data_IF_548748588844
#
_entry.id   IF_548748588844
#
_cell.length_a   1.000
_cell.length_b   1.000
_cell.length_c   1.000
_cell.angle_alpha   90.00
_cell.angle_beta   90.00
_cell.angle_gamma   90.00
#
_symmetry.space_group_name_H-M   'P 1'
#
loop_
_entity.id
_entity.type
_entity.pdbx_description
1 polymer ?
#
# COMPACT_ATOMS: atom_id res chain seq x y z
N UNK A 1 -5.58 -26.18 -10.55
CA UNK A 1 -7.10 -26.34 -10.56
C UNK A 1 -7.77 -26.31 -9.48
N UNK A 2 -8.35 -25.23 -8.54
CA UNK A 2 -9.05 -25.64 -7.34
C UNK A 2 -10.80 -25.85 -7.64
N UNK A 3 -11.43 -26.98 -7.55
CA UNK A 3 -12.72 -26.97 -7.16
C UNK A 3 -13.29 -25.98 -5.90
N UNK A 4 -14.65 -25.60 -6.65
CA UNK A 4 -14.94 -24.79 -5.17
C UNK A 4 -16.04 -25.47 -4.60
N UNK A 5 -15.76 -25.39 -3.50
CA UNK A 5 -16.77 -26.22 -2.14
C UNK A 5 -16.80 -25.40 -0.62
N UNK A 6 -18.11 -25.68 0.06
CA UNK A 6 -18.37 -24.95 1.25
C UNK A 6 -17.59 -25.25 2.77
N UNK A 7 -16.83 -24.05 2.56
CA UNK A 7 -16.27 -24.26 3.96
C UNK A 7 -16.94 -24.05 4.75
N UNK A 8 -16.73 -24.51 6.14
CA UNK A 8 -17.19 -24.19 7.33
C UNK A 8 -16.20 -23.22 8.36
N UNK A 9 -16.49 -22.71 8.32
CA UNK A 9 -15.74 -21.53 9.62
C UNK A 9 -16.48 -21.56 10.96
N UNK A 10 -15.50 -21.89 11.42
CA UNK A 10 -16.03 -21.64 13.23
C UNK A 10 -15.31 -19.85 13.77
N UNK A 11 -16.03 -19.25 14.13
CA UNK A 11 -15.56 -17.90 14.72
C UNK A 11 -16.08 -18.17 16.10
N UNK A 12 -15.53 -17.27 16.98
CA UNK A 12 -15.64 -16.84 18.52
C UNK A 12 -16.79 -16.37 18.60
N UNK A 13 -17.92 -16.81 19.58
CA UNK A 13 -19.15 -15.88 19.75
C UNK A 13 -19.25 -14.70 19.96
N UNK A 14 -18.03 -13.90 20.28
CA UNK A 14 -17.75 -12.21 20.55
C UNK A 14 -17.98 -11.44 19.55
N UNK A 15 -17.89 -11.92 18.00
CA UNK A 15 -17.46 -11.49 16.90
C UNK A 15 -19.04 -10.67 16.61
N UNK A 16 -19.05 -9.54 16.43
CA UNK A 16 -20.59 -9.01 15.96
C UNK A 16 -20.26 -9.10 14.86
N UNK A 17 -19.40 -8.50 13.99
CA UNK A 17 -19.49 -8.70 12.75
C UNK A 17 -19.66 -10.04 11.60
N UNK A 18 -20.36 -10.36 10.33
CA UNK A 18 -20.48 -11.19 9.72
C UNK A 18 -18.80 -11.64 9.01
N UNK A 19 -18.27 -12.76 9.31
CA UNK A 19 -17.19 -12.83 8.59
C UNK A 19 -17.12 -12.66 7.29
N UNK A 20 -16.27 -11.93 5.95
CA UNK A 20 -16.03 -12.18 5.35
C UNK A 20 -15.63 -13.57 4.66
N UNK A 21 -16.60 -13.68 3.63
CA UNK A 21 -16.40 -15.68 3.04
C UNK A 21 -14.89 -15.28 2.54
N UNK A 22 -13.90 -16.23 2.83
CA UNK A 22 -12.51 -15.87 2.22
C UNK A 22 -13.01 -16.99 1.31
N UNK A 23 -12.76 -16.72 0.00
CA UNK A 23 -12.56 -17.35 -0.92
C UNK A 23 -11.18 -18.02 -1.01
N UNK A 24 -11.14 -20.23 -1.15
CA UNK A 24 -10.20 -20.53 -1.21
C UNK A 24 -9.86 -21.09 -2.32
N UNK A 25 -8.68 -19.63 -3.32
CA UNK A 25 -8.31 -20.15 -4.17
C UNK A 25 -7.08 -19.69 -4.40
N UNK A 26 -6.09 -19.86 -5.45
CA UNK A 26 -4.75 -19.93 -5.84
C UNK A 26 -4.47 -18.82 -5.72
N UNK A 27 -3.84 -17.96 -4.68
CA UNK A 27 -3.57 -16.32 -4.42
C UNK A 27 -2.42 -15.79 -4.80
N UNK A 28 -2.54 -15.02 -5.62
CA UNK A 28 -0.77 -14.13 -6.36
C UNK A 28 -0.37 -12.72 -5.43
N UNK A 29 0.45 -13.00 -4.83
CA UNK A 29 0.97 -11.33 -4.16
C UNK A 29 1.03 -10.42 -4.86
N UNK A 30 0.83 -8.76 -5.41
CA UNK A 30 1.29 -8.29 -5.67
C UNK A 30 2.19 -6.87 -4.87
N UNK A 31 2.95 -6.52 -4.88
CA UNK A 31 3.89 -5.34 -4.30
C UNK A 31 3.81 -4.15 -4.58
N UNK A 32 3.34 -3.41 -4.06
CA UNK A 32 3.72 -2.00 -4.24
C UNK A 32 4.31 -1.22 -2.79
N UNK A 33 4.95 -0.20 -3.86
CA UNK A 33 5.69 0.79 -3.08
C UNK A 33 5.26 2.09 -3.51
N UNK A 34 5.01 2.70 -2.20
CA UNK A 34 4.35 3.75 -2.53
C UNK A 34 5.13 4.94 -1.53
N UNK A 35 5.00 6.25 -2.02
CA UNK A 35 5.68 7.45 -0.74
C UNK A 35 4.86 8.27 -0.95
N UNK A 36 4.68 9.61 0.19
CA UNK A 36 3.95 10.22 0.39
C UNK A 36 4.28 11.18 1.21
N UNK A 37 4.53 12.72 1.10
CA UNK A 37 4.93 13.56 1.75
C UNK A 37 4.10 15.01 2.57
N UNK A 38 4.62 15.70 3.72
CA UNK A 38 3.88 16.18 4.62
C UNK A 38 3.04 17.55 3.83
N UNK A 39 3.83 17.92 3.07
CA UNK A 39 2.74 18.89 1.96
C UNK A 39 1.31 17.73 1.44
N UNK A 40 1.39 17.00 1.58
CA UNK A 40 0.20 16.34 0.64
C UNK A 40 0.62 15.87 -0.52
N UNK A 41 1.76 15.66 -1.12
CA UNK A 41 2.11 15.04 -2.10
C UNK A 41 2.26 13.62 -2.45
N UNK A 42 2.20 12.79 -3.30
CA UNK A 42 1.87 11.37 -3.42
C UNK A 42 2.60 11.02 -5.16
N UNK A 43 3.82 10.01 -5.22
CA UNK A 43 4.44 9.71 -6.19
C UNK A 43 3.68 8.77 -6.57
N UNK A 44 3.41 8.59 -7.88
CA UNK A 44 2.74 7.41 -8.71
C UNK A 44 3.46 5.57 -7.90
N UNK A 45 2.94 5.35 -7.79
CA UNK A 45 3.15 3.71 -7.33
C UNK A 45 3.90 3.13 -8.47
N UNK A 46 4.92 2.61 -7.42
CA UNK A 46 5.77 1.48 -8.04
C UNK A 46 5.11 -0.02 -7.68
N UNK A 47 4.63 -0.76 -8.71
CA UNK A 47 4.11 -2.08 -9.02
C UNK A 47 5.28 -3.16 -9.12
N UNK A 48 4.78 -4.55 -8.23
CA UNK A 48 5.95 -5.71 -8.48
C UNK A 48 4.83 -6.27 -8.69
N UNK A 49 4.75 -7.35 -9.96
CA UNK A 49 4.02 -8.24 -10.34
C UNK A 49 5.03 -9.34 -10.12
N UNK A 50 4.29 -10.72 -9.63
CA UNK A 50 5.47 -11.57 -9.72
C UNK A 50 5.23 -12.11 -10.91
N UNK A 51 6.09 -12.47 -11.53
CA UNK A 51 6.24 -13.14 -12.81
C UNK A 51 7.76 -12.84 -13.53
N UNK A 52 8.14 -13.12 -14.95
CA UNK A 52 9.25 -13.24 -15.20
C UNK A 52 9.33 -12.14 -16.75
N UNK A 53 8.35 -11.97 -17.66
CA UNK A 53 8.14 -11.37 -18.37
C UNK A 53 6.79 -10.11 -18.17
N UNK A 54 7.06 -9.22 -18.75
CA UNK A 54 6.16 -7.84 -18.99
C UNK A 54 4.94 -8.21 -19.91
N UNK A 55 3.56 -8.04 -19.70
CA UNK A 55 2.51 -8.51 -20.70
C UNK A 55 2.11 -7.24 -20.88
N UNK A 56 1.82 -7.02 -22.34
CA UNK A 56 1.41 -5.71 -23.00
C UNK A 56 0.10 -5.04 -22.55
N UNK A 57 -1.27 -6.56 -22.58
CA UNK A 57 -2.16 -6.32 -21.70
C UNK A 57 -1.96 -5.41 -20.27
N UNK A 58 -0.94 -5.23 -19.43
CA UNK A 58 -0.84 -4.92 -18.11
C UNK A 58 -1.48 -3.33 -18.74
N UNK A 59 -0.26 -2.42 -19.75
CA UNK A 59 -0.51 -1.14 -20.05
C UNK A 59 -1.51 -0.64 -21.10
N UNK A 60 -2.13 -1.51 -22.11
CA UNK A 60 -2.98 -0.97 -22.90
C UNK A 60 -4.68 -1.01 -22.57
N UNK A 61 -4.69 -1.98 -22.08
CA UNK A 61 -6.62 -2.65 -21.41
C UNK A 61 -6.34 -2.40 -20.26
N UNK A 62 -5.57 -1.66 -19.17
CA UNK A 62 -5.99 -1.12 -17.72
C UNK A 62 -6.57 0.14 -17.33
N UNK A 63 -6.23 0.59 -18.28
CA UNK A 63 -6.69 2.75 -18.06
C UNK A 63 -5.89 2.98 -16.73
N UNK A 64 -4.61 2.56 -16.62
CA UNK A 64 -3.46 3.14 -15.75
C UNK A 64 -3.38 4.83 -16.05
N UNK A 65 -2.96 5.45 -15.28
CA UNK A 65 -1.78 6.39 -15.49
C UNK A 65 -0.36 6.28 -16.27
N UNK A 66 -0.08 6.62 -17.02
CA UNK A 66 1.47 6.17 -17.44
C UNK A 66 2.42 6.55 -16.70
N UNK A 67 2.20 6.94 -15.92
CA UNK A 67 3.40 7.66 -14.66
C UNK A 67 3.38 6.78 -13.69
N UNK A 68 3.26 5.63 -13.91
CA UNK A 68 3.00 4.56 -12.56
C UNK A 68 3.29 3.63 -13.41
N UNK A 69 4.82 3.25 -12.24
CA UNK A 69 5.69 1.92 -12.54
C UNK A 69 5.41 0.33 -12.62
N UNK A 70 5.21 -0.18 -13.14
CA UNK A 70 5.13 -1.77 -13.09
C UNK A 70 6.43 -2.12 -13.73
N UNK A 71 6.63 -3.50 -12.83
CA UNK A 71 7.79 -3.62 -13.27
C UNK A 71 7.36 -5.46 -12.68
N UNK A 72 8.05 -6.49 -12.62
CA UNK A 72 8.35 -7.92 -12.22
C UNK A 72 9.52 -8.41 -11.48
N UNK A 73 9.20 -9.79 -11.06
CA UNK A 73 9.91 -10.62 -10.23
C UNK A 73 9.84 -12.01 -9.60
N UNK A 74 10.46 -12.94 -9.83
CA UNK A 74 9.86 -14.02 -9.93
C UNK A 74 9.16 -15.06 -9.14
N UNK A 75 9.26 -13.92 -7.72
CA UNK A 75 8.60 -14.23 -6.51
C UNK A 75 7.32 -13.20 -5.81
N UNK A 76 7.54 -12.24 -7.01
CA UNK A 76 6.68 -10.68 -6.31
C UNK A 76 7.42 -9.90 -5.42
N UNK A 77 8.33 -10.25 -4.93
CA UNK A 77 9.18 -9.72 -3.62
C UNK A 77 9.80 -8.27 -4.06
N UNK A 78 10.78 -7.39 -3.71
CA UNK A 78 11.56 -6.06 -4.08
C UNK A 78 12.84 -7.42 -3.64
N UNK A 79 13.60 -6.83 -4.75
CA UNK A 79 15.08 -7.09 -4.45
C UNK A 79 15.82 -5.84 -4.51
N UNK A 80 17.47 -5.86 -4.09
CA UNK A 80 18.16 -4.65 -4.75
C UNK A 80 18.08 -3.99 -5.91
N UNK A 81 18.07 -4.63 -6.61
CA UNK A 81 17.95 -4.05 -8.17
C UNK A 81 16.38 -3.30 -8.14
N UNK A 82 15.52 -3.82 -7.90
CA UNK A 82 13.84 -3.36 -8.07
C UNK A 82 14.43 -2.27 -7.11
N UNK A 83 14.39 -2.36 -5.80
CA UNK A 83 15.07 -1.60 -4.71
C UNK A 83 15.66 0.07 -5.53
N UNK A 84 16.86 -0.28 -6.43
CA UNK A 84 17.29 0.34 -6.70
C UNK A 84 16.10 1.51 -8.52
N UNK A 85 15.63 0.93 -9.41
CA UNK A 85 14.94 0.74 -9.76
C UNK A 85 13.40 1.85 -9.41
N UNK A 86 13.18 1.59 -8.11
CA UNK A 86 12.40 2.28 -7.30
C UNK A 86 12.33 3.68 -6.99
N UNK A 87 14.19 3.57 -6.61
CA UNK A 87 14.46 5.02 -6.58
C UNK A 87 14.76 6.04 -7.41
N UNK A 88 14.97 5.42 -8.67
CA UNK A 88 15.34 6.27 -9.74
C UNK A 88 14.14 6.88 -10.09
N UNK A 89 12.77 5.70 -9.92
CA UNK A 89 11.39 6.04 -9.96
C UNK A 89 10.99 7.13 -8.89
N UNK A 90 11.51 7.19 -7.84
CA UNK A 90 11.15 7.91 -6.92
C UNK A 90 11.72 9.27 -6.73
N UNK A 91 13.12 9.26 -6.98
CA UNK A 91 13.71 10.55 -8.30
C UNK A 91 13.31 11.10 -9.34
N UNK A 92 12.86 10.52 -10.23
CA UNK A 92 12.52 11.45 -11.41
C UNK A 92 11.32 12.06 -11.29
N UNK A 93 10.34 11.35 -10.19
CA UNK A 93 8.90 12.14 -9.79
C UNK A 93 8.97 12.99 -8.47
N UNK A 94 10.30 13.10 -8.16
CA UNK A 94 10.90 14.21 -6.80
C UNK A 94 11.74 15.02 -7.76
N UNK A 95 12.05 15.04 -8.63
CA UNK A 95 13.60 14.94 -9.48
C UNK A 95 13.93 17.01 -10.00
N UNK A 96 12.41 17.37 -9.59
CA UNK A 96 12.80 18.59 -9.70
C UNK A 96 13.27 18.78 -7.77
N UNK A 97 13.78 17.83 -7.31
CA UNK A 97 13.79 17.70 -5.80
C UNK A 97 15.01 16.95 -6.31
N UNK A 98 16.43 16.53 -7.22
CA UNK A 98 16.89 15.86 -7.57
C UNK A 98 17.47 14.26 -6.38
N UNK A 99 18.97 14.12 -6.75
CA UNK A 99 18.86 12.26 -6.82
C UNK A 99 19.93 11.91 -5.14
N UNK A 100 18.75 11.04 -4.84
CA UNK A 100 18.85 10.67 -2.94
C UNK A 100 20.26 9.84 -2.13
N UNK A 101 21.38 10.09 -2.75
CA UNK A 101 22.71 10.08 -1.46
C UNK A 101 23.58 11.25 -1.62
N UNK A 102 23.69 11.09 -2.77
CA UNK A 102 24.67 12.11 -2.97
C UNK A 102 24.25 13.36 -2.82
N UNK A 103 22.63 13.69 -3.32
CA UNK A 103 21.51 14.72 -3.24
C UNK A 103 20.88 14.69 -1.86
N UNK A 104 20.58 13.64 -1.59
CA UNK A 104 20.25 13.79 0.10
C UNK A 104 21.38 14.44 0.73
N UNK A 105 22.46 13.97 0.82
CA UNK A 105 23.78 15.25 1.32
C UNK A 105 23.98 16.45 0.64
N UNK A 106 23.72 16.55 -0.28
CA UNK A 106 23.85 18.08 -1.15
C UNK A 106 22.92 19.10 -0.77
N UNK A 107 21.79 18.72 -1.01
CA UNK A 107 20.24 19.21 -0.15
C UNK A 107 19.93 18.64 0.68
N UNK A 108 20.51 18.03 1.63
CA UNK A 108 19.95 18.00 3.13
C UNK A 108 18.67 16.74 3.51
N UNK A 109 18.63 16.07 2.52
CA UNK A 109 17.75 15.31 3.24
C UNK A 109 17.97 14.45 4.24
N UNK A 110 17.18 13.73 5.09
CA UNK A 110 17.50 13.27 6.05
C UNK A 110 17.16 11.84 6.42
N UNK A 111 17.85 11.12 6.13
CA UNK A 111 16.71 9.35 6.01
C UNK A 111 16.34 9.11 7.51
N UNK A 112 15.40 8.75 8.15
CA UNK A 112 15.17 8.44 9.47
C UNK A 112 14.87 7.23 9.66
N UNK A 113 15.72 6.51 10.16
CA UNK A 113 15.73 4.77 10.91
C UNK A 113 14.52 5.05 12.03
N UNK A 114 13.24 4.07 11.67
CA UNK A 114 12.20 3.81 12.29
C UNK A 114 12.81 2.87 13.61
N UNK A 115 12.56 3.21 14.64
CA UNK A 115 12.73 1.63 15.91
C UNK A 115 12.02 0.58 15.32
N UNK A 116 12.74 -0.64 15.51
CA UNK A 116 11.82 -1.70 15.22
C UNK A 116 10.36 -1.69 16.32
N UNK A 117 9.31 -2.86 15.16
CA UNK A 117 8.35 -2.28 15.54
C UNK A 117 7.58 -1.30 15.42
N UNK A 118 7.52 -0.02 15.24
CA UNK A 118 6.87 1.37 15.67
C UNK A 118 6.30 1.81 14.32
N UNK A 119 6.51 0.84 13.33
CA UNK A 119 5.67 1.42 12.18
C UNK A 119 3.98 1.74 12.41
N UNK A 120 3.79 0.73 13.26
CA UNK A 120 2.15 1.59 12.95
C UNK A 120 1.66 3.01 13.95
N UNK A 121 3.04 3.35 14.14
CA UNK A 121 2.89 4.61 15.12
C UNK A 121 3.50 5.72 14.37
N UNK A 122 5.06 5.28 13.93
CA UNK A 122 5.94 6.20 13.19
C UNK A 122 5.48 6.51 11.73
N UNK A 123 5.30 5.66 11.01
CA UNK A 123 5.44 5.53 9.81
C UNK A 123 3.73 5.85 9.20
N UNK A 124 3.43 7.64 8.35
CA UNK A 124 1.87 7.78 8.03
C UNK A 124 1.26 6.87 6.90
N UNK A 125 1.92 6.36 6.71
CA UNK A 125 1.15 5.24 5.57
C UNK A 125 0.37 4.29 6.55
N UNK A 126 1.22 3.72 7.32
CA UNK A 126 0.18 2.44 8.06
C UNK A 126 -0.42 2.83 8.98
N UNK A 127 -0.48 4.14 9.33
CA UNK A 127 -1.01 5.06 10.38
C UNK A 127 -2.03 5.51 9.79
N UNK A 128 -2.49 5.76 8.87
CA UNK A 128 -3.61 6.35 7.84
C UNK A 128 -4.24 5.94 6.76
N UNK A 129 -2.97 5.60 5.60
CA UNK A 129 -3.29 5.88 4.65
C UNK A 129 -3.77 4.10 3.92
N UNK A 130 -3.06 2.68 4.49
CA UNK A 130 -3.32 1.50 3.94
C UNK A 130 -4.30 1.04 4.56
N UNK A 131 -4.58 1.28 6.30
CA UNK A 131 -5.97 0.90 5.89
C UNK A 131 -7.34 0.92 5.29
N UNK A 132 -7.08 2.42 5.29
CA UNK A 132 -8.30 2.79 4.30
C UNK A 132 -8.04 2.29 2.63
N UNK A 133 -6.55 1.98 2.58
CA UNK A 133 -6.50 1.84 0.80
C UNK A 133 -7.33 0.04 1.18
N UNK A 134 -6.90 -0.77 2.09
CA UNK A 134 -7.24 -2.19 2.17
C UNK A 134 -8.60 -2.41 1.94
N UNK A 135 -9.71 -1.42 2.83
CA UNK A 135 -10.90 -1.58 3.05
C UNK A 135 -11.28 -1.08 1.65
N UNK A 136 -10.82 -0.12 1.17
CA UNK A 136 -11.74 0.34 -0.46
C UNK A 136 -11.05 -0.88 -1.25
N UNK A 137 -10.18 -1.23 -1.41
CA UNK A 137 -9.77 -2.45 -2.28
C UNK A 137 -10.67 -3.35 -2.29
N UNK A 138 -10.94 -3.93 -1.00
CA UNK A 138 -11.69 -5.08 -0.34
C UNK A 138 -13.28 -4.80 -0.86
N UNK A 139 -13.60 -3.01 -0.58
CA UNK A 139 -15.18 -3.06 -1.27
C UNK A 139 -14.96 -3.25 -2.97
N UNK A 140 -13.95 -2.71 -3.81
CA UNK A 140 -14.10 -3.06 -5.24
C UNK A 140 -14.14 -4.05 -5.35
N UNK A 141 -13.64 -5.72 -4.88
CA UNK A 141 -13.25 -6.85 -5.07
C UNK A 141 -14.39 -7.25 -4.77
N UNK A 142 -15.69 -6.67 -3.41
CA UNK A 142 -16.94 -7.31 -3.19
C UNK A 142 -17.63 -7.14 -3.97
N UNK A 143 -17.73 -5.68 -5.14
CA UNK A 143 -18.69 -5.33 -6.07
C UNK A 143 -18.56 -6.38 -7.35
N UNK A 144 -17.07 -6.07 -7.63
CA UNK A 144 -16.97 -7.20 -8.77
C UNK A 144 -17.34 -8.92 -8.53
N UNK A 145 -17.31 -9.11 -7.27
CA UNK A 145 -17.71 -10.71 -7.10
C UNK A 145 -19.40 -10.86 -7.39
N UNK A 146 -20.25 -9.30 -6.95
CA UNK A 146 -21.71 -9.32 -7.06
C UNK A 146 -21.90 -9.11 -8.84
N UNK A 147 -20.79 -8.73 -9.59
CA UNK A 147 -21.18 -8.58 -10.87
C UNK A 147 -20.28 -10.09 -11.53
N UNK A 148 -20.62 -11.58 -10.47
CA UNK A 148 -20.11 -12.33 -10.88
C UNK A 148 -18.66 -13.06 -11.28
N UNK A 149 -17.72 -11.73 -11.18
CA UNK A 149 -16.33 -11.85 -11.22
C UNK A 149 -15.70 -12.53 -9.73
N UNK A 150 -15.32 -13.53 -10.23
CA UNK A 150 -15.20 -14.14 -8.86
C UNK A 150 -13.67 -14.57 -8.90
N UNK A 151 -12.85 -14.23 -10.10
CA UNK A 151 -11.61 -14.23 -10.05
C UNK A 151 -10.62 -12.85 -10.56
N UNK A 152 -9.94 -12.76 -9.78
CA UNK A 152 -9.20 -11.31 -9.92
C UNK A 152 -7.43 -11.75 -10.51
N UNK A 153 -7.44 -11.81 -11.90
CA UNK A 153 -6.22 -11.99 -12.07
C UNK A 153 -5.24 -10.45 -11.92
N UNK A 154 -3.90 -10.40 -12.64
CA UNK A 154 -3.12 -9.19 -12.51
C UNK A 154 -4.03 -8.07 -13.36
N UNK A 155 -4.27 -8.30 -14.55
CA UNK A 155 -5.06 -7.28 -15.16
C UNK A 155 -6.20 -6.56 -14.21
N UNK A 156 -6.84 -7.45 -14.26
CA UNK A 156 -8.49 -7.39 -13.12
C UNK A 156 -8.09 -6.42 -11.68
N UNK A 157 -6.89 -6.73 -11.24
CA UNK A 157 -6.10 -6.02 -10.06
C UNK A 157 -6.09 -4.55 -10.31
N UNK A 158 -5.90 -4.06 -11.34
CA UNK A 158 -5.16 -2.59 -11.49
C UNK A 158 -6.05 -1.75 -11.60
N UNK A 159 -7.34 -1.76 -12.20
CA UNK A 159 -8.49 -1.16 -12.44
C UNK A 159 -8.74 -1.09 -10.61
N UNK A 160 -9.28 -1.72 -10.18
CA UNK A 160 -9.71 -2.43 -9.06
C UNK A 160 -8.90 -1.38 -7.75
N UNK A 161 -6.86 -1.46 -8.03
CA UNK A 161 -6.20 -1.26 -7.04
C UNK A 161 -5.96 0.77 -7.19
N UNK A 162 -6.03 0.63 -9.01
CA UNK A 162 -6.14 2.39 -9.37
C UNK A 162 -7.25 3.20 -8.47
N UNK A 163 -8.37 3.05 -8.66
CA UNK A 163 -9.42 3.37 -8.16
C UNK A 163 -9.29 3.52 -6.55
N UNK A 164 -9.08 2.72 -5.91
CA UNK A 164 -8.87 2.38 -4.27
C UNK A 164 -7.96 2.85 -3.70
N UNK A 165 -6.73 3.86 -5.04
CA UNK A 165 -5.41 4.11 -4.50
C UNK A 165 -6.14 5.95 -5.10
N UNK A 166 -6.42 6.16 -5.61
CA UNK A 166 -7.18 7.51 -5.93
C UNK A 166 -8.22 7.80 -4.84
N UNK A 167 -8.68 6.95 -4.42
CA UNK A 167 -9.96 7.52 -3.12
C UNK A 167 -9.36 7.41 -2.62
N UNK A 168 -8.12 7.25 -2.02
CA UNK A 168 -7.43 7.56 -0.36
C UNK A 168 -6.16 8.10 -0.61
N UNK A 169 -4.98 7.99 -1.42
CA UNK A 169 -3.95 9.18 -1.50
C UNK A 169 -4.56 10.49 -1.95
N UNK A 170 -4.99 11.17 -1.17
CA UNK A 170 -5.30 12.57 -1.50
C UNK A 170 -4.85 13.40 -0.59
N UNK A 171 -4.57 14.56 -0.70
CA UNK A 171 -3.43 15.88 -0.21
C UNK A 171 -3.86 15.71 1.29
N UNK A 172 -5.01 15.72 1.91
CA UNK A 172 -5.66 16.05 2.86
C UNK A 172 -5.19 14.58 4.12
N UNK A 173 -5.41 13.58 3.36
CA UNK A 173 -5.27 12.23 3.72
C UNK A 173 -3.75 12.03 4.10
N UNK A 174 -2.69 12.76 3.16
CA UNK A 174 -1.15 12.70 3.04
C UNK A 174 -1.13 13.98 4.42
N UNK A 175 -1.68 14.44 4.38
CA UNK A 175 -1.30 15.81 5.48
C UNK A 175 -1.78 14.94 6.82
N UNK A 176 -2.72 14.41 6.93
CA UNK A 176 -3.10 14.01 8.00
C UNK A 176 -2.39 12.49 8.77
N UNK A 177 -1.86 11.95 7.61
CA UNK A 177 -0.99 10.99 8.01
C UNK A 177 0.13 11.57 9.02
N UNK A 178 1.00 13.06 8.40
CA UNK A 178 1.83 13.19 9.01
C UNK A 178 1.43 14.24 10.17
N UNK A 179 0.20 14.55 10.36
CA UNK A 179 -0.23 14.77 11.73
C UNK A 179 -0.55 13.69 12.86
N UNK A 180 -1.46 12.60 12.52
CA UNK A 180 -1.52 11.78 13.35
C UNK A 180 -0.11 10.53 13.65
N UNK A 181 0.63 10.69 12.92
CA UNK A 181 1.94 10.27 13.10
C UNK A 181 2.88 11.07 13.94
N UNK A 182 2.68 12.19 14.40
CA UNK A 182 3.32 13.49 15.36
C UNK A 182 4.22 14.27 14.40
N UNK A 183 4.45 13.99 13.26
CA UNK A 183 5.78 14.72 12.66
C UNK A 183 5.41 15.73 12.08
N UNK A 184 4.27 16.48 11.77
CA UNK A 184 4.24 17.83 11.01
C UNK A 184 2.29 18.32 11.91
N UNK A 185 2.62 19.01 12.90
CA UNK A 185 3.72 19.61 13.56
C UNK A 185 4.41 18.36 14.36
N UNK A 186 5.82 18.33 14.67
CA UNK A 186 6.52 17.51 15.77
C UNK A 186 5.43 17.65 16.89
N UNK A 187 5.21 16.54 17.42
CA UNK A 187 4.39 16.34 18.60
C UNK A 187 5.01 15.05 19.11
N UNK A 188 5.40 14.67 19.81
CA UNK A 188 6.04 13.39 20.55
C UNK A 188 4.52 12.80 21.42
N UNK A 189 3.84 13.91 21.68
CA UNK A 189 2.71 13.30 22.81
C UNK A 189 1.90 12.14 21.96
N UNK A 190 1.48 12.46 20.25
CA UNK A 190 0.28 11.81 19.92
C UNK A 190 1.60 10.19 19.57
N UNK A 191 2.55 9.90 19.72
CA UNK A 191 3.07 8.67 19.64
C UNK A 191 3.19 8.10 21.14
N UNK A 192 3.73 8.95 22.41
CA UNK A 192 3.89 8.54 23.32
C UNK A 192 2.41 8.13 23.89
N UNK A 193 0.99 8.78 23.93
CA UNK A 193 -0.16 8.30 24.53
C UNK A 193 -0.70 7.24 23.46
N UNK A 194 0.47 6.75 22.95
CA UNK A 194 -0.22 5.45 21.89
C UNK A 194 0.41 4.02 22.79
N UNK A 195 1.82 4.80 23.02
CA UNK A 195 2.72 3.79 23.65
C UNK A 195 1.99 3.06 25.22
N UNK A 196 1.49 4.42 25.93
CA UNK A 196 1.22 3.60 26.88
C UNK A 196 -0.60 2.94 27.27
N UNK A 197 0.44 1.78 27.65
CA UNK A 197 -0.14 0.21 27.86
C UNK A 197 -1.36 0.43 28.67
N UNK A 198 -2.42 0.64 29.05
CA UNK A 198 -3.02 0.81 29.97
C UNK A 198 -3.31 -0.32 30.22
N UNK A 199 -2.65 -0.86 31.37
CA UNK A 199 -3.10 -2.28 31.64
C UNK A 199 -4.52 -2.30 31.79
N UNK A 200 -5.31 -3.00 31.44
CA UNK A 200 -6.61 -3.06 31.67
C UNK A 200 -7.05 -4.38 33.02
N UNK A 201 -7.27 -3.68 33.77
CA UNK A 201 -7.46 -4.51 35.58
C UNK A 201 -8.73 -5.53 35.38
N UNK A 202 -8.58 -6.77 34.99
CA UNK A 202 -9.64 -7.59 35.14
C UNK A 202 -11.08 -6.92 35.28
#
# INVERSE_FOLDING_TARGET
MGVIGSMKVVTGAERRARPDLIQPGDREWVTVIQSVCAAGYVTPPFIIYKGRVHISAWYEETSIPRNWKLSVSENGWTNNALGLEWLKHFDAHTKARQDFKDYCLEHKILTLCMPPHSSHILQPLDVVCFSPLKRKYSQRVRDLARRRVFHINKEGFLPAFRDAFLDVFTKENCQKAFEASGLVPINAQVVLDRLEVRLRTP
#
